data_IF_517727303987
#
_entry.id   IF_517727303987
#
_cell.length_a   1.000
_cell.length_b   1.000
_cell.length_c   1.000
_cell.angle_alpha   90.00
_cell.angle_beta   90.00
_cell.angle_gamma   90.00
#
_symmetry.space_group_name_H-M   'P 1'
#
loop_
_entity.id
_entity.type
_entity.pdbx_description
1 polymer ?
#
# COMPACT_ATOMS: atom_id res chain seq x y z
N UNK A 1 2.90 14.84 44.14
CA UNK A 1 1.91 14.50 43.37
C UNK A 1 2.43 14.35 42.00
N UNK A 2 3.56 15.52 41.64
CA UNK A 2 3.61 16.31 40.01
C UNK A 2 4.50 15.01 39.63
N UNK A 3 5.48 13.95 40.46
CA UNK A 3 6.18 12.61 40.24
C UNK A 3 5.30 11.11 39.37
N UNK A 4 3.68 11.55 40.31
CA UNK A 4 2.63 10.28 40.13
C UNK A 4 1.81 10.84 38.97
N UNK A 5 1.72 11.76 38.68
CA UNK A 5 1.12 12.48 37.64
C UNK A 5 1.65 11.61 36.02
N UNK A 6 3.40 12.06 36.37
CA UNK A 6 4.21 12.11 34.70
C UNK A 6 4.02 10.27 35.03
N UNK A 7 4.17 9.16 35.80
CA UNK A 7 4.10 8.16 35.60
C UNK A 7 2.78 7.70 35.03
N UNK A 8 1.48 8.12 35.40
CA UNK A 8 0.10 7.69 34.88
C UNK A 8 0.33 8.14 33.34
N UNK A 9 1.14 9.37 33.07
CA UNK A 9 0.90 9.87 31.34
C UNK A 9 1.81 8.82 30.43
N UNK A 10 3.10 8.47 30.92
CA UNK A 10 3.99 7.22 30.52
C UNK A 10 3.08 6.16 30.63
N UNK A 11 2.37 5.63 31.46
CA UNK A 11 1.91 4.09 31.59
C UNK A 11 0.54 4.12 30.05
N UNK A 12 -0.15 5.12 29.39
CA UNK A 12 -0.83 5.25 28.52
C UNK A 12 -0.91 5.11 27.44
N UNK A 13 1.05 6.01 26.93
CA UNK A 13 1.04 6.04 25.86
C UNK A 13 1.54 4.43 24.89
N UNK A 14 1.91 3.72 26.42
CA UNK A 14 2.45 2.22 25.75
C UNK A 14 1.10 1.12 25.33
N UNK A 15 0.22 1.90 25.93
CA UNK A 15 -1.40 1.30 25.48
C UNK A 15 -1.80 1.34 23.89
N UNK A 16 -1.23 2.40 22.64
CA UNK A 16 -1.21 2.36 21.46
C UNK A 16 -0.66 1.28 20.59
N UNK A 17 -1.30 0.46 20.44
CA UNK A 17 -0.84 -1.13 20.19
C UNK A 17 -1.82 -0.47 18.80
N UNK A 18 -0.88 -0.77 17.54
CA UNK A 18 -1.34 -0.46 16.22
C UNK A 18 -2.33 -1.48 15.48
N UNK A 19 -3.52 -0.81 15.40
CA UNK A 19 -4.88 -1.97 15.19
C UNK A 19 -4.59 -1.90 13.66
N UNK A 20 -4.40 -3.26 13.56
CA UNK A 20 -4.62 -3.51 12.29
C UNK A 20 -5.67 -3.39 11.96
N UNK A 21 -6.10 -2.94 11.05
CA UNK A 21 -7.38 -2.53 10.35
C UNK A 21 -7.73 -3.61 9.02
N UNK A 22 -8.44 -4.49 9.45
CA UNK A 22 -9.41 -5.02 8.04
C UNK A 22 -9.89 -4.23 7.15
N UNK A 23 -9.93 -3.28 7.74
CA UNK A 23 -10.85 -2.36 6.72
C UNK A 23 -10.76 -1.03 6.62
N UNK A 24 -11.16 0.05 5.97
CA UNK A 24 -10.99 1.45 6.22
C UNK A 24 -12.00 1.83 6.32
N UNK A 25 -11.55 3.39 7.57
CA UNK A 25 -12.88 3.93 8.16
C UNK A 25 -14.07 4.34 7.40
N UNK A 26 -14.93 4.52 7.64
CA UNK A 26 -16.70 4.81 7.01
C UNK A 26 -16.09 6.05 6.56
N UNK A 27 -16.34 6.02 5.05
CA UNK A 27 -15.97 7.73 4.48
C UNK A 27 -14.59 7.78 3.83
N UNK A 28 -13.57 6.96 4.31
CA UNK A 28 -12.31 6.70 4.00
C UNK A 28 -12.17 5.90 2.99
N UNK A 29 -12.02 6.25 1.66
CA UNK A 29 -11.31 5.46 0.09
C UNK A 29 -9.69 5.28 0.57
N UNK A 30 -8.95 3.99 -0.20
CA UNK A 30 -7.74 3.83 0.18
C UNK A 30 -6.71 4.48 -0.79
N UNK A 31 -7.92 5.60 -1.95
CA UNK A 31 -7.32 5.66 -3.25
C UNK A 31 -8.38 7.12 -3.42
N UNK A 32 -7.60 8.32 -3.85
CA UNK A 32 -8.12 9.08 -4.00
C UNK A 32 -9.87 9.04 -4.71
N UNK A 33 -10.62 9.59 -4.80
CA UNK A 33 -12.02 8.43 -5.92
C UNK A 33 -11.98 7.28 -6.05
N UNK A 34 -11.25 6.49 -4.89
CA UNK A 34 -11.48 5.17 -4.73
C UNK A 34 -11.03 4.34 -5.61
N UNK A 35 -11.57 2.85 -6.18
CA UNK A 35 -10.83 1.85 -6.93
C UNK A 35 -10.85 2.18 -8.12
N UNK A 36 -12.23 3.47 -8.58
CA UNK A 36 -12.06 3.26 -10.26
C UNK A 36 -11.00 4.15 -10.83
N UNK A 37 -10.23 5.18 -9.76
CA UNK A 37 -9.45 6.40 -9.90
C UNK A 37 -8.64 5.64 -9.59
N UNK A 38 -8.18 4.28 -8.63
CA UNK A 38 -6.91 3.49 -9.12
C UNK A 38 -6.71 2.99 -10.38
N UNK A 39 -7.60 2.49 -10.78
CA UNK A 39 -7.16 1.58 -12.23
C UNK A 39 -6.93 2.18 -13.11
N UNK A 40 -7.56 3.51 -13.19
CA UNK A 40 -7.46 4.26 -14.32
C UNK A 40 -5.88 4.63 -14.28
N UNK A 41 -5.43 5.47 -13.21
CA UNK A 41 -3.64 5.51 -12.84
C UNK A 41 -2.97 4.73 -12.89
N UNK A 42 -3.09 3.37 -12.57
CA UNK A 42 -2.41 2.31 -12.72
C UNK A 42 -2.70 2.05 -14.09
N UNK A 43 -3.23 1.55 -15.05
CA UNK A 43 -3.84 1.66 -16.55
C UNK A 43 -2.95 2.38 -17.58
N UNK A 44 -3.30 3.73 -16.68
CA UNK A 44 -2.48 4.91 -17.65
C UNK A 44 -1.05 4.74 -17.80
N UNK A 45 -0.15 4.40 -16.30
CA UNK A 45 0.95 4.64 -15.84
C UNK A 45 1.47 2.99 -16.54
N UNK A 46 0.91 1.97 -16.72
CA UNK A 46 1.24 0.42 -17.60
C UNK A 46 1.19 1.22 -18.99
N UNK A 47 0.25 1.63 -19.75
CA UNK A 47 0.29 2.61 -20.68
C UNK A 47 1.72 3.45 -21.17
N UNK A 48 1.31 4.00 -20.46
CA UNK A 48 2.76 5.02 -20.76
C UNK A 48 4.27 4.50 -21.13
N UNK A 49 4.03 3.38 -20.33
CA UNK A 49 5.80 2.81 -19.72
C UNK A 49 5.76 1.00 -20.86
N UNK A 50 4.94 1.51 -21.85
CA UNK A 50 4.82 0.29 -22.54
C UNK A 50 4.83 -1.43 -21.77
N UNK A 51 4.49 -1.66 -21.14
CA UNK A 51 4.17 -2.76 -19.89
C UNK A 51 3.77 -3.96 -21.07
N UNK A 52 4.49 -4.92 -21.60
CA UNK A 52 3.90 -5.88 -22.37
C UNK A 52 2.34 -6.55 -21.31
N UNK A 53 1.09 -6.45 -22.50
CA UNK A 53 -0.17 -6.97 -21.78
C UNK A 53 0.39 -8.94 -21.03
N UNK A 54 -0.27 -9.01 -20.88
CA UNK A 54 -0.38 -10.76 -20.58
C UNK A 54 -1.03 -11.60 -21.12
N UNK A 55 0.10 -12.67 -21.50
CA UNK A 55 -0.94 -13.80 -22.66
C UNK A 55 -2.23 -14.09 -21.72
N UNK A 56 -2.71 -14.91 -22.61
CA UNK A 56 -4.41 -15.24 -22.45
C UNK A 56 -4.16 -16.26 -21.47
N UNK A 57 -3.25 -16.89 -21.35
CA UNK A 57 -2.94 -17.82 -20.11
C UNK A 57 -2.31 -17.47 -19.04
N UNK A 58 -1.74 -16.21 -18.65
CA UNK A 58 -1.12 -15.28 -17.36
C UNK A 58 -2.30 -14.81 -17.30
N UNK A 59 -2.45 -14.47 -15.54
CA UNK A 59 -2.94 -14.07 -14.61
C UNK A 59 -2.16 -13.37 -13.59
N UNK A 60 -2.23 -11.98 -13.85
CA UNK A 60 -0.73 -11.71 -12.83
C UNK A 60 -1.84 -10.50 -11.77
N UNK A 61 -1.62 -11.08 -10.56
CA UNK A 61 -2.88 -10.45 -9.05
C UNK A 61 -1.71 -9.96 -8.59
N UNK A 62 -1.03 -8.87 -8.21
CA UNK A 62 -0.22 -8.27 -7.12
C UNK A 62 -0.59 -7.99 -6.06
N UNK A 63 0.06 -8.32 -4.96
CA UNK A 63 -0.34 -8.00 -3.70
C UNK A 63 0.28 -6.81 -3.14
N UNK A 64 0.22 -5.89 -3.40
CA UNK A 64 0.82 -4.33 -3.04
C UNK A 64 0.44 -3.89 -1.92
N UNK A 65 1.50 -3.52 -0.44
CA UNK A 65 1.57 -2.77 0.48
C UNK A 65 2.10 -1.21 0.09
N UNK A 66 1.25 -0.10 0.76
CA UNK A 66 1.44 0.89 0.25
C UNK A 66 2.09 1.42 1.90
N UNK A 67 3.01 2.06 2.24
CA UNK A 67 3.67 2.12 3.60
C UNK A 67 3.55 3.72 3.74
N UNK A 68 3.37 4.19 4.78
CA UNK A 68 2.93 5.51 5.50
C UNK A 68 3.85 6.49 5.15
N UNK A 69 5.18 6.09 4.26
CA UNK A 69 5.91 6.71 3.59
C UNK A 69 5.91 6.40 2.09
N UNK A 70 4.87 6.20 1.56
CA UNK A 70 5.02 5.98 0.31
C UNK A 70 5.41 4.74 -0.64
N UNK A 71 6.14 3.90 0.20
CA UNK A 71 6.85 2.72 0.03
C UNK A 71 6.10 1.72 -0.72
N UNK A 72 6.21 1.27 -1.84
CA UNK A 72 5.52 0.22 -2.16
C UNK A 72 5.86 -0.85 -2.03
N UNK A 73 5.15 -2.04 -1.26
CA UNK A 73 5.94 -3.39 -0.72
C UNK A 73 5.22 -4.20 -1.64
N UNK A 74 5.60 -5.29 -1.96
CA UNK A 74 5.30 -6.67 -2.38
C UNK A 74 4.74 -7.44 -1.07
N UNK A 75 3.73 -8.17 -1.31
CA UNK A 75 3.38 -9.00 -0.57
C UNK A 75 4.10 -10.41 -0.84
N UNK A 76 4.85 -10.89 -0.87
CA UNK A 76 5.79 -11.90 -1.04
C UNK A 76 4.66 -13.28 -0.52
N UNK A 77 3.46 -12.97 -1.21
CA UNK A 77 2.25 -14.52 -0.68
C UNK A 77 2.52 -15.38 -1.79
N UNK A 78 3.16 -16.40 -1.09
CA UNK A 78 2.89 -18.04 -2.01
C UNK A 78 2.83 -18.03 -3.44
N UNK A 79 2.37 -17.35 -4.27
CA UNK A 79 2.45 -17.38 -5.77
C UNK A 79 3.90 -16.96 -6.71
N UNK A 80 5.01 -17.54 -6.76
CA UNK A 80 5.83 -17.06 -7.65
C UNK A 80 5.66 -16.75 -9.22
N UNK A 81 5.48 -15.57 -9.03
CA UNK A 81 6.07 -14.50 -10.46
C UNK A 81 6.03 -13.09 -9.47
N UNK A 82 6.51 -12.10 -8.92
CA UNK A 82 6.69 -10.70 -8.36
C UNK A 82 7.63 -9.73 -8.51
N UNK A 83 8.97 -10.22 -9.22
CA UNK A 83 10.15 -9.61 -9.25
C UNK A 83 10.26 -8.14 -10.23
N UNK A 84 9.32 -8.40 -11.21
CA UNK A 84 9.45 -8.00 -12.71
C UNK A 84 8.64 -6.53 -12.51
N UNK A 85 7.40 -6.27 -11.89
CA UNK A 85 7.15 -5.52 -11.26
C UNK A 85 7.26 -4.37 -10.41
N UNK A 86 8.08 -4.49 -9.41
CA UNK A 86 8.72 -3.91 -8.35
C UNK A 86 9.97 -2.99 -9.16
N UNK A 87 10.75 -3.76 -10.33
CA UNK A 87 11.78 -2.73 -10.73
C UNK A 87 10.98 -2.02 -11.58
N UNK A 88 9.63 -1.83 -12.37
CA UNK A 88 9.00 -0.89 -13.01
C UNK A 88 8.82 0.54 -12.38
N UNK A 89 7.48 -0.08 -11.29
CA UNK A 89 7.22 1.25 -9.97
C UNK A 89 7.82 1.92 -9.66
N UNK A 90 9.31 1.19 -8.97
CA UNK A 90 9.92 2.15 -8.35
C UNK A 90 11.67 3.06 -9.44
N UNK A 91 11.33 2.69 -10.73
CA UNK A 91 11.93 3.77 -11.97
C UNK A 91 10.59 4.84 -12.19
N UNK A 92 9.61 4.72 -12.18
CA UNK A 92 8.60 5.40 -12.87
C UNK A 92 7.61 5.87 -11.20
N UNK A 93 8.59 7.16 -10.69
CA UNK A 93 7.77 7.90 -9.96
C UNK A 93 6.03 8.62 -10.28
N UNK A 94 5.00 7.81 -9.95
CA UNK A 94 3.69 7.79 -9.75
C UNK A 94 3.56 7.99 -8.76
N UNK A 95 4.18 8.20 -7.58
CA UNK A 95 3.67 8.91 -6.32
C UNK A 95 4.53 10.10 -5.61
N UNK A 96 4.01 11.48 -6.50
CA UNK A 96 4.57 12.65 -5.81
C UNK A 96 3.97 12.64 -4.08
#
# INVERSE_FOLDING_TARGET
MKNIIILFCLASASLSQAQILDEYPPKQDFYEGGMVNFYKDVHEYLVNNKIKECDEKEIYQPRIIITKTSEIKLIKDLMMYQEKFLKTLKNGSLLK
#
